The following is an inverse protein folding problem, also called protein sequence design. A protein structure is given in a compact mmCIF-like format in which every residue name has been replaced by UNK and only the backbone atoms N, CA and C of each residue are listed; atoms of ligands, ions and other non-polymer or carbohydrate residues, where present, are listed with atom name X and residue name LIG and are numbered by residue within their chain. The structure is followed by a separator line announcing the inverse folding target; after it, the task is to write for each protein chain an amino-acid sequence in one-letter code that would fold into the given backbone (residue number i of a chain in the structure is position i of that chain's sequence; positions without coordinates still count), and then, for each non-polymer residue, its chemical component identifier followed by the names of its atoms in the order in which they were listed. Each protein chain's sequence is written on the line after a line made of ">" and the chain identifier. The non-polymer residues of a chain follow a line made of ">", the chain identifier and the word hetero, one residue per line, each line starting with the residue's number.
data_IF_277922965858
#
_entry.id   IF_277922965858
#
_cell.length_a   1.000
_cell.length_b   1.000
_cell.length_c   1.000
_cell.angle_alpha   90.00
_cell.angle_beta   90.00
_cell.angle_gamma   90.00
#
_symmetry.space_group_name_H-M   'P 1'
#
loop_
_entity.id
_entity.type
_entity.pdbx_description
1 polymer ?
#
# COMPACT_ATOMS: atom_id res chain seq x y z
N UNK A 1 3.93 6.54 22.78
CA UNK A 1 3.30 8.08 22.28
C UNK A 1 1.83 7.84 21.45
N UNK A 2 1.80 9.40 21.59
CA UNK A 2 0.66 9.62 20.74
C UNK A 2 0.50 9.51 19.01
N UNK A 3 -0.57 8.63 18.99
CA UNK A 3 -0.94 8.89 17.50
C UNK A 3 -0.52 9.98 16.64
N UNK A 4 -0.03 10.12 15.42
CA UNK A 4 -0.04 11.54 14.93
C UNK A 4 -1.59 11.83 14.29
N UNK A 5 -1.83 12.89 14.41
CA UNK A 5 -2.93 13.69 14.03
C UNK A 5 -3.10 14.76 12.61
N UNK A 6 -4.41 14.90 12.13
CA UNK A 6 -4.49 16.19 11.06
C UNK A 6 -4.55 17.52 11.94
N UNK A 7 -3.15 18.40 11.33
CA UNK A 7 -2.93 19.60 11.79
C UNK A 7 -1.65 19.40 12.93
N UNK A 8 -0.82 18.18 13.51
CA UNK A 8 0.12 18.45 14.21
C UNK A 8 1.06 18.79 13.40
N UNK A 9 2.29 19.72 13.59
CA UNK A 9 3.84 20.22 13.15
C UNK A 9 4.50 19.22 12.83
N UNK A 10 4.52 19.40 11.45
CA UNK A 10 5.77 18.60 11.21
C UNK A 10 7.03 19.14 10.43
N UNK A 11 8.53 18.91 10.26
CA UNK A 11 9.28 19.13 9.83
C UNK A 11 9.88 18.70 8.67
N UNK A 12 9.83 19.01 7.56
CA UNK A 12 10.60 17.77 6.32
C UNK A 12 11.92 18.47 6.31
N UNK A 13 13.25 17.36 6.55
CA UNK A 13 14.32 17.47 6.51
C UNK A 13 14.70 16.61 5.14
N UNK A 14 15.75 17.43 4.36
CA UNK A 14 16.45 16.61 3.39
C UNK A 14 17.47 17.61 2.54
N UNK A 15 17.76 17.66 1.37
CA UNK A 15 18.73 18.27 0.33
C UNK A 15 17.96 18.38 -0.84
N UNK A 16 17.36 19.41 -1.31
CA UNK A 16 16.81 19.82 -2.46
C UNK A 16 17.39 20.15 -3.41
N UNK A 17 17.60 20.04 -4.37
CA UNK A 17 18.25 20.54 -5.28
C UNK A 17 19.89 20.05 -5.25
N UNK A 18 20.54 19.73 -3.97
CA UNK A 18 21.58 19.43 -3.78
C UNK A 18 22.32 20.75 -3.04
N UNK A 19 21.63 22.08 -2.80
CA UNK A 19 22.15 23.21 -1.99
C UNK A 19 22.36 22.71 -0.51
N UNK A 20 22.27 21.44 -0.33
CA UNK A 20 22.57 21.70 1.44
C UNK A 20 21.44 21.06 2.16
N UNK A 21 22.00 20.88 3.34
CA UNK A 21 20.31 20.23 4.65
C UNK A 21 19.33 21.43 4.71
N UNK A 22 18.78 21.01 4.43
CA UNK A 22 17.11 22.00 4.35
C UNK A 22 16.14 21.50 5.46
N UNK A 23 15.46 22.37 5.98
CA UNK A 23 14.00 22.03 7.07
C UNK A 23 13.35 22.86 6.26
N UNK A 24 12.04 21.79 6.00
CA UNK A 24 10.82 23.17 6.09
C UNK A 24 9.79 23.03 6.83
N UNK A 25 9.06 23.34 7.33
CA UNK A 25 8.03 23.19 8.17
C UNK A 25 6.30 23.53 7.58
N UNK A 26 5.74 22.74 8.08
CA UNK A 26 4.50 22.60 7.25
C UNK A 26 3.47 22.05 8.89
N UNK A 27 1.96 21.04 8.48
CA UNK A 27 1.36 20.63 9.05
C UNK A 27 1.33 19.02 8.77
N UNK A 28 0.90 18.15 9.25
CA UNK A 28 0.25 16.93 8.49
C UNK A 28 -1.53 17.36 8.01
N UNK A 29 -1.44 17.65 6.80
CA UNK A 29 -2.85 17.83 5.61
C UNK A 29 -3.31 16.57 6.04
N UNK A 30 -3.22 15.87 5.97
CA UNK A 30 -3.80 14.26 5.96
C UNK A 30 -3.50 13.27 5.82
N UNK A 31 -4.06 12.20 6.65
CA UNK A 31 -3.29 10.77 7.01
C UNK A 31 -3.94 9.17 5.82
N UNK A 32 -3.56 8.46 6.19
CA UNK A 32 -4.42 7.67 5.23
C UNK A 32 -4.52 7.66 3.69
N UNK A 33 -3.42 8.42 2.80
CA UNK A 33 -3.89 8.96 1.42
C UNK A 33 -3.31 7.88 0.62
N UNK A 34 -3.99 7.18 -0.80
CA UNK A 34 -3.85 6.05 -0.73
C UNK A 34 -3.58 6.28 -2.29
N UNK A 35 -3.80 7.99 -2.86
CA UNK A 35 -4.23 7.96 -4.04
C UNK A 35 -3.14 8.07 -5.08
N UNK A 36 -1.99 7.38 -5.12
CA UNK A 36 -0.80 8.06 -5.86
C UNK A 36 -0.45 6.97 -7.12
N UNK A 37 -1.39 5.70 -7.00
CA UNK A 37 -1.16 4.58 -8.02
C UNK A 37 0.85 4.07 -7.34
N UNK A 38 1.29 4.16 -6.96
CA UNK A 38 2.33 3.85 -6.63
C UNK A 38 2.80 2.51 -5.38
N UNK A 39 1.29 2.26 -4.87
CA UNK A 39 1.78 1.23 -4.03
C UNK A 39 0.45 0.92 -3.36
N UNK A 40 -0.29 -0.35 -3.55
CA UNK A 40 -1.34 -0.47 -3.21
C UNK A 40 -1.62 -0.50 -1.19
N UNK A 41 -0.03 -0.71 -1.26
CA UNK A 41 0.03 -1.06 0.43
C UNK A 41 0.33 0.50 1.01
N UNK A 42 0.82 1.36 0.41
CA UNK A 42 1.26 2.63 1.12
C UNK A 42 -0.12 3.90 1.48
N UNK A 43 -0.31 3.85 3.01
CA UNK A 43 -0.82 5.12 3.30
C UNK A 43 -0.18 6.04 4.20
N UNK A 44 -0.09 7.31 2.71
CA UNK A 44 0.63 8.35 3.04
C UNK A 44 0.55 8.98 4.04
N UNK A 45 1.30 9.81 4.61
CA UNK A 45 0.87 11.47 5.25
C UNK A 45 1.10 12.05 4.10
N UNK A 46 -0.21 13.23 4.05
CA UNK A 46 -0.17 14.45 3.68
C UNK A 46 0.41 15.38 3.98
N UNK A 47 1.38 16.10 3.36
CA UNK A 47 1.86 17.64 4.49
C UNK A 47 1.78 18.54 3.47
N UNK A 48 1.74 19.64 3.99
CA UNK A 48 2.23 20.94 3.34
C UNK A 48 3.69 21.36 3.31
N UNK A 49 4.72 20.91 4.65
CA UNK A 49 6.05 21.03 3.92
C UNK A 49 6.37 20.83 2.82
N UNK A 50 7.30 21.86 2.54
CA UNK A 50 7.49 21.89 1.25
C UNK A 50 8.84 20.82 0.84
N UNK A 51 7.93 20.00 -0.32
CA UNK A 51 8.95 18.65 -0.38
C UNK A 51 9.52 18.46 -1.73
N UNK A 52 10.69 18.88 -2.41
CA UNK A 52 11.20 19.27 -3.58
C UNK A 52 12.55 17.85 -3.82
N UNK A 53 12.42 17.75 -5.37
CA UNK A 53 13.48 16.71 -5.74
C UNK A 53 14.79 17.11 -4.94
N UNK A 54 15.11 15.69 -4.38
CA UNK A 54 16.05 16.17 -3.14
C UNK A 54 15.53 15.99 -1.93
N UNK A 55 14.71 15.86 -1.53
CA UNK A 55 13.99 15.82 -0.45
C UNK A 55 13.55 14.01 0.04
N UNK A 56 13.56 13.45 -0.78
CA UNK A 56 13.28 11.88 -0.87
C UNK A 56 14.14 11.10 -0.19
N UNK A 57 13.59 10.28 0.26
CA UNK A 57 14.36 9.67 1.73
C UNK A 57 15.06 10.43 3.14
N UNK A 58 14.54 11.49 3.19
CA UNK A 58 14.89 12.72 4.34
C UNK A 58 13.60 12.48 5.35
N UNK A 59 13.97 12.64 5.92
CA UNK A 59 12.88 12.67 7.47
C UNK A 59 12.26 13.35 7.14
N UNK A 60 10.77 13.42 7.47
CA UNK A 60 9.44 14.05 7.97
C UNK A 60 9.52 13.52 9.86
N UNK A 61 9.72 14.42 10.64
CA UNK A 61 9.60 14.62 11.92
C UNK A 61 8.22 15.11 12.39
N UNK A 62 7.91 15.35 13.64
CA UNK A 62 7.31 15.89 14.47
C UNK A 62 8.11 17.04 15.14
N UNK A 63 7.30 17.65 16.16
CA UNK A 63 8.19 18.89 16.98
C UNK A 63 8.48 18.75 18.53
N UNK A 64 8.72 17.22 18.47
CA UNK A 64 9.60 16.66 19.48
C UNK A 64 10.65 16.06 19.19
N UNK A 65 11.06 16.22 17.19
CA UNK A 65 11.88 15.15 16.74
C UNK A 65 11.82 13.97 16.69
N UNK A 66 10.98 13.30 16.75
CA UNK A 66 10.68 12.05 16.58
C UNK A 66 10.23 12.23 14.93
N UNK A 67 11.00 10.99 14.42
CA UNK A 67 10.37 10.46 13.13
C UNK A 67 8.93 9.49 12.90
N UNK A 68 7.76 10.42 12.29
CA UNK A 68 7.08 10.54 11.80
C UNK A 68 7.00 9.95 10.13
N UNK A 69 7.61 10.06 9.53
CA UNK A 69 7.32 9.63 7.82
C UNK A 69 9.17 9.56 7.24
N UNK A 70 9.03 9.42 6.16
CA UNK A 70 10.10 9.32 4.94
C UNK A 70 9.66 9.90 3.90
N UNK A 71 10.00 11.60 3.44
CA UNK A 71 9.91 11.93 2.71
C UNK A 71 9.87 11.71 0.99
N UNK A 72 8.87 11.30 0.37
CA UNK A 72 8.80 10.60 -0.40
C UNK A 72 8.36 10.94 -2.27
N UNK A 73 7.36 11.71 -2.34
CA UNK A 73 6.81 12.39 -3.49
C UNK A 73 5.95 13.90 -2.98
N UNK A 74 5.81 14.20 -4.21
CA UNK A 74 5.01 15.09 -4.61
C UNK A 74 3.81 15.28 -5.08
N UNK A 75 2.91 15.68 -4.97
CA UNK A 75 1.02 15.82 -5.92
C UNK A 75 1.94 17.03 -6.92
N UNK A 76 2.22 16.82 -7.83
CA UNK A 76 2.75 18.46 -9.04
C UNK A 76 1.74 18.03 -10.20
N UNK A 77 1.46 19.06 -10.96
CA UNK A 77 1.26 19.45 -11.86
C UNK A 77 2.43 19.87 -13.12
N UNK A 78 3.46 20.73 -12.58
CA UNK A 78 4.49 21.68 -12.95
C UNK A 78 5.44 21.07 -12.64
N UNK A 79 5.57 20.00 -11.67
CA UNK A 79 7.24 19.09 -11.49
C UNK A 79 7.24 19.77 -10.52
N UNK A 80 6.81 20.85 -9.84
CA UNK A 80 7.36 21.68 -8.84
C UNK A 80 6.82 21.46 -7.60
N UNK A 81 6.59 21.55 -6.34
CA UNK A 81 6.06 21.60 -5.00
C UNK A 81 4.69 22.69 -5.34
N UNK A 82 3.60 22.00 -5.02
CA UNK A 82 2.21 23.25 -5.16
C UNK A 82 1.69 23.22 -3.75
N UNK A 83 2.34 22.50 -2.91
CA UNK A 83 1.72 22.26 -1.23
C UNK A 83 1.18 21.26 -1.03
N UNK A 84 1.31 20.27 -1.87
CA UNK A 84 1.28 18.86 -1.52
C UNK A 84 2.24 17.78 -1.65
N UNK A 85 2.93 17.66 -0.26
CA UNK A 85 3.57 16.39 -0.42
C UNK A 85 3.58 15.40 0.22
N UNK A 86 3.63 14.19 0.55
CA UNK A 86 3.90 12.70 1.04
C UNK A 86 4.75 12.46 1.37
N UNK A 87 5.01 11.44 2.55
CA UNK A 87 5.59 10.68 3.39
C UNK A 87 5.17 9.46 3.50
N UNK A 88 6.09 8.45 3.79
CA UNK A 88 5.49 6.93 3.72
C UNK A 88 5.95 6.97 5.37
N UNK A 89 5.07 6.78 6.24
CA UNK A 89 4.65 6.39 7.87
C UNK A 89 6.28 5.55 8.07
N UNK A 90 6.45 5.87 9.28
CA UNK A 90 7.52 5.47 9.78
C UNK A 90 8.25 4.31 10.14
N UNK A 91 6.49 3.45 10.65
CA UNK A 91 6.12 2.90 11.47
C UNK A 91 6.16 1.64 9.93
N UNK A 92 5.75 1.59 8.56
CA UNK A 92 5.80 0.98 7.59
C UNK A 92 7.52 0.63 7.16
N UNK A 93 7.95 2.20 7.05
CA UNK A 93 9.50 2.44 6.65
C UNK A 93 10.20 1.25 7.82
N UNK A 94 10.15 1.25 8.82
CA UNK A 94 10.73 0.63 10.14
C UNK A 94 10.29 -0.93 9.37
N UNK A 95 9.16 -1.32 9.33
CA UNK A 95 8.73 -3.07 9.28
C UNK A 95 9.75 -3.12 8.07
N UNK A 96 9.67 -2.35 6.68
CA UNK A 96 10.19 -2.95 5.78
C UNK A 96 11.54 -2.86 6.51
N UNK A 97 12.53 -1.96 6.83
CA UNK A 97 13.35 -2.29 6.55
C UNK A 97 14.20 -3.03 7.73
N UNK A 98 13.60 -3.49 8.66
CA UNK A 98 13.57 -4.52 9.76
C UNK A 98 13.46 -5.96 8.78
N UNK A 99 12.41 -6.42 7.86
CA UNK A 99 12.61 -7.55 6.55
C UNK A 99 13.60 -7.50 6.17
N UNK A 100 13.84 -6.40 5.32
CA UNK A 100 14.80 -6.31 4.45
C UNK A 100 16.43 -7.06 5.53
N UNK A 101 16.97 -6.60 6.70
CA UNK A 101 17.71 -6.65 7.43
C UNK A 101 17.78 -8.47 7.37
N UNK A 102 16.64 -8.72 7.57
CA UNK A 102 16.46 -10.07 8.74
C UNK A 102 16.24 -11.15 7.58
N UNK A 103 15.55 -11.21 6.25
CA UNK A 103 15.43 -12.09 4.93
C UNK A 103 16.18 -11.70 3.82
N UNK A 104 16.82 -10.25 3.50
CA UNK A 104 17.38 -9.59 2.82
C UNK A 104 16.76 -9.53 1.68
N UNK A 105 15.17 -9.20 1.37
CA UNK A 105 14.17 -8.91 0.55
C UNK A 105 12.50 -8.65 1.20
N UNK A 106 12.03 -7.76 0.81
CA UNK A 106 10.47 -7.89 1.23
C UNK A 106 9.53 -9.05 0.83
N UNK A 107 9.26 -9.70 1.52
CA UNK A 107 8.31 -10.96 0.83
C UNK A 107 6.83 -10.71 1.14
N UNK A 108 6.44 -10.17 0.16
CA UNK A 108 4.86 -10.59 0.42
C UNK A 108 3.85 -11.31 -0.38
N UNK A 109 2.65 -12.00 0.65
CA UNK A 109 1.98 -12.69 -0.15
C UNK A 109 0.86 -12.31 -1.40
N UNK A 110 0.58 -13.42 -2.55
CA UNK A 110 0.52 -12.99 -3.53
C UNK A 110 -0.51 -13.80 -4.04
N UNK A 111 -1.49 -13.48 -4.95
CA UNK A 111 -2.50 -14.94 -5.95
C UNK A 111 -2.79 -14.65 -7.05
N UNK A 112 -2.07 -13.32 -7.73
CA UNK A 112 -1.76 -13.25 -9.11
C UNK A 112 -3.26 -13.13 -9.77
N UNK A 113 -3.91 -12.45 -9.10
CA UNK A 113 -5.33 -11.90 -9.72
C UNK A 113 -5.51 -10.48 -9.76
N UNK A 114 -6.66 -9.83 -10.71
CA UNK A 114 -6.83 -8.57 -10.49
C UNK A 114 -8.48 -8.80 -10.27
N UNK A 115 -8.98 -7.59 -9.74
CA UNK A 115 -10.50 -7.63 -9.21
C UNK A 115 -10.69 -5.90 -8.84
N UNK A 116 -11.92 -5.93 -9.39
CA UNK A 116 -12.22 -4.38 -9.30
C UNK A 116 -14.20 -4.76 -8.50
N UNK A 117 -13.99 -3.27 -7.47
CA UNK A 117 -15.62 -3.79 -7.20
C UNK A 117 -16.73 -4.08 -7.47
N UNK A 118 -17.57 -5.07 -7.88
CA UNK A 118 -18.87 -5.52 -8.82
C UNK A 118 -19.48 -4.54 -8.47
N UNK A 119 -20.77 -4.17 -9.66
CA UNK A 119 -21.43 -3.33 -9.84
C UNK A 119 -22.75 -3.39 -9.32
N UNK A 120 -23.38 -3.82 -7.79
CA UNK A 120 -23.89 -3.80 -7.07
C UNK A 120 -23.50 -3.66 -5.67
N UNK A 121 -22.09 -3.86 -5.51
CA UNK A 121 -21.17 -3.73 -4.47
C UNK A 121 -21.53 -5.21 -3.00
N UNK A 122 -21.87 -6.39 -4.30
CA UNK A 122 -21.83 -7.65 -3.01
C UNK A 122 -20.43 -8.57 -3.33
N UNK A 123 -19.68 -7.74 -3.88
CA UNK A 123 -18.04 -8.52 -3.70
C UNK A 123 -17.21 -7.82 -5.28
N UNK A 124 -16.51 -8.54 -5.44
CA UNK A 124 -15.12 -7.79 -6.50
C UNK A 124 -15.56 -9.18 -7.39
N UNK A 125 -15.75 -8.35 -8.42
CA UNK A 125 -15.38 -9.04 -9.89
C UNK A 125 -13.88 -9.12 -9.86
N UNK A 126 -13.63 -10.80 -10.33
CA UNK A 126 -11.89 -11.07 -11.11
C UNK A 126 -12.32 -10.44 -12.26
N UNK A 127 -11.23 -9.48 -12.84
CA UNK A 127 -10.92 -9.24 -14.14
C UNK A 127 -10.04 -9.76 -14.92
N UNK A 128 -9.04 -10.39 -14.18
CA UNK A 128 -7.71 -11.29 -14.52
C UNK A 128 -7.26 -12.06 -13.55
N UNK A 129 -7.00 -13.55 -14.14
CA UNK A 129 -6.20 -14.40 -13.11
C UNK A 129 -4.70 -14.71 -14.21
N UNK A 130 -3.85 -14.68 -13.39
CA UNK A 130 -2.50 -15.02 -14.07
C UNK A 130 -2.24 -16.17 -14.24
N UNK A 131 -2.41 -17.00 -15.59
CA UNK A 131 -2.15 -18.52 -15.79
C UNK A 131 -0.85 -19.11 -14.93
N UNK A 132 -1.43 -20.37 -14.56
CA UNK A 132 0.13 -21.02 -13.66
C UNK A 132 -0.20 -20.19 -12.05
N UNK A 133 -0.48 -19.21 -11.67
CA UNK A 133 -0.40 -17.87 -10.66
C UNK A 133 -1.36 -18.89 -9.37
N UNK A 134 -1.07 -18.83 -8.36
CA UNK A 134 -1.82 -19.45 -7.23
C UNK A 134 -3.12 -19.49 -7.49
N UNK A 135 -3.76 -18.03 -7.46
CA UNK A 135 -5.45 -18.00 -7.77
C UNK A 135 -5.86 -18.97 -9.22
N UNK A 136 -5.34 -18.97 -9.94
CA UNK A 136 -5.50 -20.35 -11.16
C UNK A 136 -5.45 -21.79 -10.85
N UNK A 137 -4.16 -21.75 -10.23
CA UNK A 137 -3.71 -23.19 -9.51
C UNK A 137 -5.50 -23.32 -8.61
N UNK A 138 -5.84 -22.86 -8.15
CA UNK A 138 -7.00 -22.66 -6.97
C UNK A 138 -8.49 -22.92 -7.83
N UNK A 139 -8.25 -22.62 -9.22
CA UNK A 139 -9.61 -22.40 -10.05
C UNK A 139 -10.07 -21.35 -10.28
N UNK A 140 -9.90 -20.30 -9.83
CA UNK A 140 -10.07 -18.65 -9.70
C UNK A 140 -9.87 -18.62 -11.28
N UNK A 141 -11.38 -17.80 -12.04
CA UNK A 141 -11.13 -17.62 -13.47
C UNK A 141 -12.07 -15.99 -13.91
N UNK A 142 -11.27 -15.24 -14.36
CA UNK A 142 -12.05 -14.12 -15.02
C UNK A 142 -13.11 -13.92 -15.17
N UNK A 143 -14.18 -13.11 -14.77
CA UNK A 143 -15.65 -12.93 -14.43
C UNK A 143 -16.63 -13.90 -13.53
N UNK A 144 -15.65 -14.48 -12.12
CA UNK A 144 -16.14 -14.82 -10.70
C UNK A 144 -16.16 -13.94 -10.16
N UNK A 145 -16.96 -14.09 -9.48
CA UNK A 145 -17.31 -12.76 -7.87
C UNK A 145 -16.78 -13.39 -7.03
N UNK A 146 -15.99 -12.77 -6.37
CA UNK A 146 -15.25 -13.01 -4.94
C UNK A 146 -16.40 -12.24 -4.26
N UNK A 147 -17.00 -13.53 -3.32
CA UNK A 147 -17.55 -12.84 -2.36
C UNK A 147 -16.54 -12.81 -1.01
N UNK A 148 -15.98 -13.58 -0.33
CA UNK A 148 -15.17 -13.87 1.05
C UNK A 148 -13.83 -13.99 0.38
N UNK A 149 -12.53 -13.98 1.32
CA UNK A 149 -11.14 -14.36 1.33
C UNK A 149 -10.91 -14.39 2.94
N UNK A 150 -10.75 -15.74 3.36
CA UNK A 150 -10.35 -15.89 5.01
C UNK A 150 -11.35 -15.52 5.60
N UNK A 151 -12.82 -15.81 5.18
CA UNK A 151 -13.92 -15.44 6.16
C UNK A 151 -13.86 -13.70 6.20
N UNK A 152 -13.37 -13.08 5.82
CA UNK A 152 -14.03 -12.17 5.65
C UNK A 152 -14.45 -11.47 4.51
N UNK A 153 -15.81 -10.64 3.93
CA UNK A 153 -16.05 -10.22 2.68
C UNK A 153 -15.07 -9.23 1.81
N UNK A 154 -15.08 -9.85 0.73
CA UNK A 154 -14.92 -8.98 -0.16
C UNK A 154 -15.19 -7.91 -0.87
N UNK A 155 -15.21 -6.58 -0.06
CA UNK A 155 -16.03 -5.23 -0.98
C UNK A 155 -14.53 -4.86 -1.23
N UNK A 156 -13.67 -4.34 -0.85
CA UNK A 156 -12.42 -3.44 -1.06
C UNK A 156 -11.71 -3.91 -1.77
N UNK A 157 -10.94 -4.03 -3.37
CA UNK A 157 -9.81 -5.03 -3.71
C UNK A 157 -8.56 -4.52 -3.40
N UNK A 158 -8.52 -3.24 -2.56
CA UNK A 158 -7.27 -3.24 -1.63
C UNK A 158 -7.50 -3.35 -0.41
N UNK A 159 -8.42 -3.61 0.62
CA UNK A 159 -8.27 -4.44 1.42
C UNK A 159 -7.74 -5.72 1.26
N UNK A 160 -8.18 -6.37 0.16
CA UNK A 160 -8.27 -7.53 -0.31
C UNK A 160 -6.64 -7.95 -0.55
N UNK A 161 -6.04 -6.81 -1.26
CA UNK A 161 -4.52 -7.09 -1.78
C UNK A 161 -3.41 -6.70 -0.58
N UNK A 162 -4.29 -5.71 0.34
CA UNK A 162 -3.57 -6.17 1.71
C UNK A 162 -2.97 -6.84 2.28
N UNK A 163 -4.45 -7.50 2.52
CA UNK A 163 -4.73 -8.92 3.31
C UNK A 163 -3.87 -10.10 2.61
N UNK A 164 -3.79 -10.41 1.37
CA UNK A 164 -2.95 -11.21 1.00
C UNK A 164 -1.64 -10.79 0.33
N UNK A 165 -1.28 -9.58 0.97
CA UNK A 165 0.35 -9.32 0.78
C UNK A 165 1.12 -9.23 2.56
N UNK A 166 0.08 -9.52 3.15
CA UNK A 166 0.55 -9.47 4.78
C UNK A 166 0.63 -11.43 4.76
N UNK A 167 -0.19 -12.18 4.19
CA UNK A 167 0.10 -13.61 4.85
C UNK A 167 1.58 -14.02 3.90
N UNK A 168 1.78 -15.43 4.55
CA UNK A 168 2.92 -15.85 4.63
C UNK A 168 2.77 -16.62 3.20
N UNK A 169 3.64 -16.91 2.19
CA UNK A 169 3.75 -17.64 0.98
C UNK A 169 3.97 -19.10 1.57
N UNK A 170 2.67 -19.91 1.06
CA UNK A 170 2.76 -21.31 1.41
C UNK A 170 1.69 -21.42 2.22
N UNK A 171 1.02 -20.71 2.88
CA UNK A 171 -0.29 -21.01 3.85
C UNK A 171 -1.32 -20.94 2.61
N UNK A 172 -2.07 -21.61 3.58
CA UNK A 172 -3.69 -21.64 2.73
C UNK A 172 -4.66 -20.76 2.61
N UNK A 173 -5.76 -20.40 2.20
CA UNK A 173 -6.38 -19.19 2.00
C UNK A 173 -7.69 -19.63 1.57
N UNK A 174 -8.71 -19.55 2.76
CA UNK A 174 -9.85 -20.07 2.03
C UNK A 174 -10.72 -19.20 1.72
N UNK A 175 -11.09 -18.99 0.04
CA UNK A 175 -11.95 -18.28 -0.88
C UNK A 175 -13.67 -18.91 -0.60
N UNK A 176 -14.38 -17.52 -1.18
CA UNK A 176 -15.58 -17.90 -1.86
C UNK A 176 -16.28 -17.18 -2.47
N UNK A 177 -16.23 -18.33 -3.99
CA UNK A 177 -16.40 -17.51 -5.30
C UNK A 177 -18.65 -17.35 -5.62
N UNK A 178 -18.35 -16.78 -6.43
CA UNK A 178 -20.08 -16.94 -6.97
C UNK A 178 -19.51 -16.75 -8.26
N UNK A 179 -20.24 -18.20 -9.27
CA UNK A 179 -19.36 -18.54 -10.50
C UNK A 179 -20.89 -18.99 -10.66
N UNK A 180 -21.55 -18.23 -11.93
CA UNK A 180 -23.51 -18.73 -12.44
C UNK A 180 -24.12 -18.78 -11.64
N UNK A 181 -24.18 -17.52 -10.27
CA UNK A 181 -25.32 -17.65 -9.54
C UNK A 181 -25.07 -18.97 -8.64
N UNK A 182 -24.44 -19.43 -8.57
CA UNK A 182 -23.91 -20.56 -7.66
C UNK A 182 -22.58 -20.23 -6.70
N UNK A 183 -22.37 -20.14 -5.16
CA UNK A 183 -21.57 -20.33 -4.41
C UNK A 183 -20.41 -21.14 -4.79
N UNK A 184 -19.44 -21.27 -4.26
CA UNK A 184 -18.41 -22.14 -5.12
C UNK A 184 -16.89 -22.03 -3.61
N UNK A 185 -17.25 -22.81 -2.92
CA UNK A 185 -16.03 -22.74 -1.80
C UNK A 185 -14.36 -23.20 -2.59
N UNK A 186 -13.56 -22.67 -2.69
CA UNK A 186 -12.05 -22.76 -2.96
C UNK A 186 -11.09 -22.72 -2.38
N UNK A 187 -9.73 -23.13 -2.07
CA UNK A 187 -8.60 -22.61 -0.82
C UNK A 187 -7.54 -23.17 -2.54
N UNK A 188 -7.46 -21.51 -2.06
CA UNK A 188 -5.60 -21.31 -2.86
C UNK A 188 -4.46 -21.18 -1.79
N UNK A 189 -3.19 -21.88 -2.43
CA UNK A 189 -2.18 -21.39 -1.69
C UNK A 189 -1.09 -20.04 -2.03
N UNK A 190 -0.83 -19.41 -1.02
CA UNK A 190 -0.49 -18.02 -1.33
C UNK A 190 0.88 -18.35 -1.82
N UNK A 191 1.13 -17.45 -2.59
CA UNK A 191 2.45 -17.06 -3.98
C UNK A 191 3.14 -16.73 -3.02
N UNK A 192 4.41 -16.51 -3.02
CA UNK A 192 5.29 -14.82 -3.50
C UNK A 192 5.41 -14.36 -4.46
N UNK A 193 5.04 -12.98 -3.41
CA UNK A 193 4.56 -11.72 -5.35
C UNK A 193 6.07 -12.22 -5.86
N UNK A 194 6.14 -12.28 -7.70
CA UNK A 194 7.08 -11.82 -8.08
C UNK A 194 7.91 -10.28 -8.36
N UNK A 195 9.49 -10.67 -8.01
CA UNK A 195 9.72 -9.02 -8.16
C UNK A 195 9.11 -8.19 -9.49
N UNK A 196 9.34 -7.14 -9.19
CA UNK A 196 9.01 -6.06 -10.31
C UNK A 196 10.10 -6.20 -10.92
N UNK A 197 10.28 -6.26 -11.90
CA UNK A 197 11.49 -5.70 -12.56
C UNK A 197 11.83 -4.36 -13.55
#
# INVERSE_FOLDING_TARGET
>A
RAPLRVGDTVLAIGNPFGLGQTVSQGIVSALGRQTLGTSPYADFIQTDAAINPGNSGGALIDSEGALVGINTLIFSRSGSFEGIGFALPATLALEVAQEIESQGQVIRGWLGLEAVPSADGAGLMVTAVLAGGPASVAGLRPGDRLLALDGRPARQARELAQHIASLTPGSRLPLVIERQGRQIPLEARVGQRPPQR
#
